data_IF_903410138760
#
_entry.id   IF_903410138760
#
_cell.length_a   1.000
_cell.length_b   1.000
_cell.length_c   1.000
_cell.angle_alpha   90.00
_cell.angle_beta   90.00
_cell.angle_gamma   90.00
#
_symmetry.space_group_name_H-M   'P 1'
#
loop_
_entity.id
_entity.type
_entity.pdbx_description
1 polymer ?
#
# COMPACT_ATOMS: atom_id res chain seq x y z
N UNK A 1 -0.89 17.14 -14.36
CA UNK A 1 -2.13 17.39 -13.44
C UNK A 1 -1.72 17.52 -12.24
N UNK A 2 -2.58 18.78 -11.07
CA UNK A 2 -2.31 19.06 -9.51
C UNK A 2 -3.07 18.36 -8.51
N UNK A 3 -3.05 17.69 -7.94
CA UNK A 3 -3.88 17.69 -6.98
C UNK A 3 -3.98 18.65 -5.60
N UNK A 4 -4.94 18.66 -4.99
CA UNK A 4 -5.02 20.04 -4.04
C UNK A 4 -3.93 18.83 -2.66
N UNK A 5 -3.49 19.65 -1.77
CA UNK A 5 -3.26 19.05 -0.57
C UNK A 5 -4.56 18.08 0.36
N UNK A 6 -5.31 18.10 0.03
CA UNK A 6 -6.42 17.53 0.70
C UNK A 6 -6.55 16.74 0.22
N UNK A 7 -6.57 16.24 -1.27
CA UNK A 7 -6.86 15.58 -2.11
C UNK A 7 -5.78 14.35 -1.69
N UNK A 8 -4.87 14.89 -1.75
CA UNK A 8 -3.27 13.76 -1.29
C UNK A 8 -3.40 13.62 0.04
N UNK A 9 -4.22 14.08 1.10
CA UNK A 9 -4.08 13.54 2.40
C UNK A 9 -5.56 12.80 2.41
N UNK A 10 -6.49 12.90 1.12
CA UNK A 10 -7.63 11.75 1.82
C UNK A 10 -6.87 10.49 0.99
N UNK A 11 -5.84 10.70 -0.02
CA UNK A 11 -5.59 9.46 -0.93
C UNK A 11 -5.16 8.43 0.09
N UNK A 12 -3.87 9.70 0.94
CA UNK A 12 -2.39 8.46 1.68
C UNK A 12 -3.23 8.03 2.36
N UNK A 13 -4.55 8.57 3.34
CA UNK A 13 -5.33 7.77 4.54
C UNK A 13 -6.25 6.64 3.86
N UNK A 14 -6.41 6.78 2.68
CA UNK A 14 -7.42 5.46 2.15
C UNK A 14 -6.24 4.15 1.59
N UNK A 15 -4.62 4.66 0.90
CA UNK A 15 -3.86 3.80 1.17
C UNK A 15 -3.52 3.11 2.36
N UNK A 16 -3.24 3.56 2.82
CA UNK A 16 -2.70 3.24 4.59
C UNK A 16 -3.72 2.68 5.16
N UNK A 17 -5.08 3.14 4.76
CA UNK A 17 -6.05 1.46 5.71
C UNK A 17 -5.92 0.42 4.77
N UNK A 18 -5.80 0.62 3.32
CA UNK A 18 -5.56 -0.68 2.37
C UNK A 18 -4.52 -1.65 2.72
N UNK A 19 -3.10 -0.24 2.75
CA UNK A 19 -2.08 -1.35 3.48
C UNK A 19 -2.21 -2.19 4.42
N UNK A 20 -3.25 -1.20 5.84
CA UNK A 20 -3.23 -2.34 6.70
C UNK A 20 -3.87 -3.24 6.85
N UNK A 21 -5.34 -3.41 5.94
CA UNK A 21 -5.56 -4.63 5.55
C UNK A 21 -5.37 -5.90 5.09
N UNK A 22 -4.33 -5.83 3.94
CA UNK A 22 -3.59 -6.66 2.96
C UNK A 22 -2.69 -7.01 4.13
N UNK A 23 -2.10 -6.67 4.33
CA UNK A 23 -1.08 -6.79 5.65
C UNK A 23 -1.72 -7.67 6.91
N UNK A 24 -2.63 -7.56 7.49
CA UNK A 24 -3.45 -8.61 8.05
C UNK A 24 -4.17 -9.87 6.95
N UNK A 25 -4.63 -9.62 5.60
CA UNK A 25 -5.13 -10.58 5.02
C UNK A 25 -3.87 -11.35 4.78
N UNK A 26 -2.62 -10.98 4.95
CA UNK A 26 -1.27 -12.01 4.68
C UNK A 26 -1.21 -12.38 5.54
N UNK A 27 -1.28 -12.20 7.08
CA UNK A 27 -0.67 -12.84 7.95
C UNK A 27 -2.02 -13.79 8.65
N UNK A 28 -3.23 -13.53 8.23
CA UNK A 28 -4.44 -14.66 8.25
C UNK A 28 -4.03 -15.78 7.47
N UNK A 29 -3.63 -15.88 6.27
CA UNK A 29 -3.19 -16.61 5.14
C UNK A 29 -1.91 -17.90 5.67
N UNK A 30 -0.63 -16.81 5.80
CA UNK A 30 0.26 -17.45 6.48
C UNK A 30 0.42 -18.37 7.90
N UNK A 31 -0.96 -18.09 8.62
CA UNK A 31 -1.61 -18.58 9.71
C UNK A 31 -2.33 -19.66 9.57
N UNK A 32 -2.86 -19.96 8.03
CA UNK A 32 -3.85 -21.35 7.81
C UNK A 32 -2.71 -22.35 7.67
N UNK A 33 -3.62 -23.55 8.27
CA UNK A 33 -2.61 -25.22 8.39
C UNK A 33 -2.40 -25.74 7.22
N UNK A 34 -2.65 -24.92 6.29
CA UNK A 34 -1.91 -25.03 5.08
C UNK A 34 -1.97 -23.77 3.73
N UNK A 35 -0.58 -23.30 4.35
CA UNK A 35 -0.31 -22.22 3.67
C UNK A 35 -0.43 -22.21 2.37
N UNK A 36 0.10 -23.09 1.81
CA UNK A 36 0.43 -23.31 0.31
C UNK A 36 -1.03 -23.64 -0.57
N UNK A 37 -2.09 -24.03 -0.25
CA UNK A 37 -2.99 -23.53 -0.71
C UNK A 37 -3.53 -22.03 -0.97
N UNK A 38 -2.85 -21.01 -0.41
CA UNK A 38 -3.34 -19.58 -0.68
C UNK A 38 -2.28 -18.80 -0.93
N UNK A 39 -1.36 -19.70 -1.62
CA UNK A 39 -0.23 -19.14 -2.34
C UNK A 39 -0.31 -17.94 -3.17
N UNK A 40 -1.23 -18.28 -4.47
CA UNK A 40 -1.65 -17.00 -5.26
C UNK A 40 -2.52 -16.08 -4.57
N UNK A 41 -2.72 -16.05 -3.59
CA UNK A 41 -3.57 -14.82 -2.84
C UNK A 41 -2.52 -13.85 -1.71
N UNK A 42 -1.70 -14.34 -1.70
CA UNK A 42 -0.53 -14.20 -0.35
C UNK A 42 0.37 -13.62 -1.28
N UNK A 43 0.57 -13.91 -2.56
CA UNK A 43 1.73 -13.59 -3.86
C UNK A 43 1.08 -12.15 -4.06
N UNK A 44 -0.64 -12.21 -4.55
CA UNK A 44 -1.02 -11.07 -4.88
C UNK A 44 -1.51 -10.05 -3.94
N UNK A 45 -1.56 -10.26 -3.22
CA UNK A 45 -1.53 -9.34 -2.15
C UNK A 45 -0.08 -8.59 -1.79
N UNK A 46 0.74 -9.22 -1.53
CA UNK A 46 2.17 -8.72 -1.68
C UNK A 46 2.74 -7.72 -2.40
N UNK A 47 2.19 -8.30 -4.18
CA UNK A 47 2.30 -7.47 -4.60
C UNK A 47 1.20 -6.11 -5.18
N UNK A 48 0.33 -6.16 -4.10
CA UNK A 48 -0.50 -5.36 -3.85
C UNK A 48 0.35 -4.03 -2.73
N UNK A 49 0.60 -4.85 -1.73
CA UNK A 49 1.44 -4.09 -0.66
C UNK A 49 2.46 -2.85 -1.24
N UNK A 50 3.45 -4.04 -2.02
CA UNK A 50 4.50 -3.01 -2.34
C UNK A 50 3.81 -1.73 -3.77
N UNK A 51 3.53 -2.38 -4.64
CA UNK A 51 2.61 -1.02 -4.92
C UNK A 51 2.06 0.13 -4.28
N UNK A 52 1.37 0.07 -3.60
CA UNK A 52 0.60 0.64 -2.62
C UNK A 52 1.94 1.53 -1.86
N UNK A 53 2.55 0.75 -1.18
CA UNK A 53 3.68 1.31 -0.44
C UNK A 53 4.37 2.58 -1.47
N UNK A 54 4.91 2.22 -2.77
CA UNK A 54 5.27 2.78 -3.62
C UNK A 54 4.33 4.06 -3.81
N UNK A 55 3.09 4.07 -4.06
CA UNK A 55 2.07 5.22 -4.27
C UNK A 55 2.46 6.13 -2.67
N UNK A 56 2.26 4.81 -1.61
CA UNK A 56 2.09 6.34 -0.77
C UNK A 56 3.29 7.10 -0.51
N UNK A 57 4.67 6.59 -0.75
CA UNK A 57 5.94 7.27 -0.64
C UNK A 57 5.77 8.49 -1.68
N UNK A 58 5.02 8.26 -2.94
CA UNK A 58 5.06 9.72 -3.81
C UNK A 58 4.35 10.40 -3.20
N UNK A 59 3.28 9.98 -2.83
CA UNK A 59 2.07 11.09 -2.04
C UNK A 59 2.94 12.02 -0.83
N UNK A 60 3.44 11.05 0.26
CA UNK A 60 4.32 12.00 1.21
C UNK A 60 5.41 12.64 0.92
N UNK A 61 5.97 12.38 -0.62
CA UNK A 61 7.46 13.20 -1.11
C UNK A 61 6.31 14.87 -1.55
N UNK A 62 5.17 15.01 -2.53
CA UNK A 62 4.54 15.99 -2.97
C UNK A 62 3.99 16.27 -1.70
N UNK A 63 3.15 15.88 -0.28
CA UNK A 63 2.97 16.59 0.50
C UNK A 63 3.94 17.51 1.05
N UNK A 64 5.12 17.08 1.30
CA UNK A 64 6.19 18.04 2.11
C UNK A 64 6.35 18.67 0.96
N UNK A 65 6.86 18.58 -0.39
CA UNK A 65 7.00 19.33 -1.19
C UNK A 65 8.46 19.04 -1.74
N UNK A 66 9.43 17.89 -1.40
CA UNK A 66 10.26 17.22 -1.34
C UNK A 66 10.71 16.63 -3.09
N UNK A 67 10.94 17.50 -3.78
CA UNK A 67 11.07 17.02 -5.26
C UNK A 67 12.10 16.30 -4.70
N UNK A 68 12.49 14.43 -5.93
CA UNK A 68 13.27 14.37 -6.24
C UNK A 68 14.47 14.96 -6.91
N UNK A 69 15.10 15.42 -6.72
CA UNK A 69 15.94 15.99 -7.70
C UNK A 69 17.06 15.01 -8.26
N UNK A 70 17.29 14.62 -9.16
CA UNK A 70 18.31 13.94 -9.71
C UNK A 70 19.58 14.64 -10.35
#
# INVERSE_FOLDING_TARGET
>A
MEYTREQLLEAKRQIDSTLHKLRETIKTFEAKEEPQRYKSQITLARRRVEAFTIANELISRELTGKRQET
#
